data_IF_329402231328
#
_entry.id   IF_329402231328
#
_cell.length_a   1.000
_cell.length_b   1.000
_cell.length_c   1.000
_cell.angle_alpha   90.00
_cell.angle_beta   90.00
_cell.angle_gamma   90.00
#
_symmetry.space_group_name_H-M   'P 1'
#
loop_
_entity.id
_entity.type
_entity.pdbx_description
1 polymer ?
#
# COMPACT_ATOMS: atom_id res chain seq x y z
N UNK A 1 -29.80 -17.85 26.43
CA UNK A 1 -30.52 -17.90 24.79
C UNK A 1 -31.83 -18.54 24.99
N UNK A 2 -32.57 -17.92 24.14
CA UNK A 2 -33.96 -18.77 24.45
C UNK A 2 -34.56 -19.06 22.79
N UNK A 3 -34.48 -20.82 22.82
CA UNK A 3 -35.47 -20.95 21.60
C UNK A 3 -36.46 -21.16 21.33
N UNK A 4 -37.12 -21.24 20.71
CA UNK A 4 -38.94 -22.34 20.45
C UNK A 4 -38.95 -23.28 21.06
N UNK A 5 -40.11 -24.04 21.12
CA UNK A 5 -40.19 -24.83 21.75
C UNK A 5 -40.26 -25.94 20.62
N UNK A 6 -39.68 -25.99 19.44
CA UNK A 6 -39.32 -26.92 18.66
C UNK A 6 -37.56 -26.82 17.99
N UNK A 7 -36.77 -25.96 19.07
CA UNK A 7 -35.36 -25.65 18.85
C UNK A 7 -35.20 -25.07 17.57
N UNK A 8 -35.99 -24.83 17.09
CA UNK A 8 -35.60 -24.05 15.42
C UNK A 8 -35.81 -22.29 15.01
N UNK A 9 -36.38 -21.85 16.14
CA UNK A 9 -36.62 -20.59 16.10
C UNK A 9 -35.74 -19.78 17.18
N UNK A 10 -34.52 -19.00 16.85
CA UNK A 10 -34.06 -18.33 17.79
C UNK A 10 -35.14 -16.70 18.37
N UNK A 11 -35.31 -16.96 19.54
CA UNK A 11 -36.12 -15.89 19.84
C UNK A 11 -35.36 -15.03 20.98
N UNK A 12 -34.76 -15.07 21.07
CA UNK A 12 -33.67 -14.13 22.32
C UNK A 12 -32.39 -14.24 22.59
N UNK A 13 -31.90 -13.90 22.54
CA UNK A 13 -30.13 -13.68 22.95
C UNK A 13 -30.07 -12.83 23.80
N UNK A 14 -29.26 -12.39 24.71
CA UNK A 14 -28.54 -11.83 25.85
C UNK A 14 -27.13 -11.77 26.08
N UNK A 15 -27.08 -10.73 26.81
CA UNK A 15 -25.18 -10.48 27.08
C UNK A 15 -24.33 -11.90 27.31
N UNK A 16 -25.15 -12.37 27.80
CA UNK A 16 -24.76 -13.56 29.14
C UNK A 16 -24.40 -14.87 27.97
N UNK A 17 -25.11 -14.53 27.17
CA UNK A 17 -24.83 -15.58 25.72
C UNK A 17 -23.56 -15.37 24.58
N UNK A 18 -23.26 -14.40 25.28
CA UNK A 18 -21.82 -14.24 24.36
C UNK A 18 -20.86 -14.57 25.12
N UNK A 19 -19.65 -15.16 24.00
CA UNK A 19 -18.30 -15.72 24.07
C UNK A 19 -17.63 -14.42 23.66
N UNK A 20 -16.65 -13.88 24.11
CA UNK A 20 -15.80 -12.60 23.94
C UNK A 20 -16.84 -11.70 22.93
N UNK A 21 -17.72 -11.10 23.26
CA UNK A 21 -18.44 -10.47 21.89
C UNK A 21 -19.31 -11.37 20.42
N UNK A 22 -18.97 -12.45 20.80
CA UNK A 22 -19.45 -13.33 20.01
C UNK A 22 -20.47 -14.13 19.74
N UNK A 23 -21.44 -15.00 19.04
CA UNK A 23 -22.14 -15.73 18.90
C UNK A 23 -22.46 -16.83 18.66
N UNK A 24 -22.73 -18.28 19.19
CA UNK A 24 -22.42 -19.69 18.39
C UNK A 24 -23.85 -19.57 18.23
N UNK A 25 -24.77 -19.57 17.04
CA UNK A 25 -26.36 -20.00 16.61
C UNK A 25 -25.58 -21.97 16.82
N UNK A 26 -26.70 -22.60 17.48
CA UNK A 26 -26.59 -23.92 17.61
C UNK A 26 -27.09 -24.19 16.64
N UNK A 27 -26.72 -25.63 16.56
CA UNK A 27 -26.87 -26.75 15.58
C UNK A 27 -28.27 -27.02 15.28
N UNK A 28 -29.45 -26.36 13.94
CA UNK A 28 -30.65 -27.02 13.81
C UNK A 28 -31.69 -25.53 13.60
N UNK A 29 -30.98 -24.19 14.76
CA UNK A 29 -31.95 -23.41 13.92
C UNK A 29 -31.78 -22.98 12.86
N UNK A 30 -33.18 -22.78 12.77
CA UNK A 30 -33.56 -22.51 10.67
C UNK A 30 -33.88 -21.06 10.69
N UNK A 31 -34.53 -20.39 11.68
CA UNK A 31 -35.02 -19.29 11.74
C UNK A 31 -34.24 -18.06 13.22
N UNK A 32 -34.04 -16.98 12.83
CA UNK A 32 -34.53 -15.98 13.69
C UNK A 32 -35.10 -15.22 14.13
N UNK A 33 -36.03 -15.05 15.41
CA UNK A 33 -37.23 -14.47 15.31
C UNK A 33 -36.75 -13.08 15.23
N UNK A 34 -38.14 -12.23 15.37
CA UNK A 34 -37.95 -10.92 15.78
C UNK A 34 -37.76 -10.48 16.61
N UNK A 35 -36.94 -9.34 16.68
CA UNK A 35 -35.54 -8.51 17.87
C UNK A 35 -34.74 -9.85 18.71
N UNK A 36 -34.50 -10.95 18.53
CA UNK A 36 -33.59 -12.12 18.77
C UNK A 36 -32.30 -11.29 19.31
N UNK A 37 -31.81 -10.25 18.62
CA UNK A 37 -30.77 -9.47 19.30
C UNK A 37 -31.07 -8.43 19.76
N UNK A 38 -32.24 -7.92 19.93
CA UNK A 38 -32.26 -6.79 21.04
C UNK A 38 -31.65 -6.26 21.97
N UNK A 39 -31.21 -6.91 22.75
CA UNK A 39 -30.65 -7.20 23.88
C UNK A 39 -29.37 -7.21 24.06
N UNK A 40 -28.26 -7.27 22.81
CA UNK A 40 -27.19 -7.62 22.47
C UNK A 40 -26.19 -6.81 22.16
N UNK A 41 -26.04 -5.81 23.27
CA UNK A 41 -25.30 -4.47 23.29
C UNK A 41 -23.65 -4.65 22.80
N UNK A 42 -22.89 -5.80 23.69
CA UNK A 42 -21.78 -6.52 23.95
C UNK A 42 -21.29 -7.30 22.46
N UNK A 43 -22.72 -7.66 21.49
CA UNK A 43 -22.13 -8.42 20.25
C UNK A 43 -21.22 -7.53 19.22
N UNK A 44 -20.12 -7.91 18.73
CA UNK A 44 -18.62 -7.67 18.02
C UNK A 44 -18.68 -8.48 16.89
N UNK A 45 -19.18 -9.86 16.69
CA UNK A 45 -19.06 -10.12 15.26
C UNK A 45 -20.06 -11.17 15.22
N UNK A 46 -21.11 -11.59 14.40
CA UNK A 46 -22.14 -12.67 14.11
C UNK A 46 -21.73 -13.38 12.79
N UNK A 47 -22.23 -14.86 12.86
CA UNK A 47 -22.10 -15.27 11.90
C UNK A 47 -23.63 -16.19 11.82
N UNK A 48 -24.24 -15.90 10.43
CA UNK A 48 -25.06 -16.52 10.19
C UNK A 48 -24.89 -18.23 9.61
N UNK A 49 -25.26 -19.32 10.19
CA UNK A 49 -25.09 -20.48 9.53
C UNK A 49 -26.27 -20.80 8.11
N UNK A 50 -25.36 -21.83 7.03
CA UNK A 50 -26.45 -21.54 5.80
C UNK A 50 -27.60 -21.91 6.06
N UNK A 51 -28.40 -21.63 5.08
CA UNK A 51 -29.73 -21.68 5.04
C UNK A 51 -31.00 -21.11 6.40
N UNK A 52 -30.00 -20.27 7.13
CA UNK A 52 -31.10 -19.65 8.33
C UNK A 52 -31.58 -18.51 7.95
N UNK A 53 -32.73 -18.58 8.21
CA UNK A 53 -33.86 -17.32 7.65
C UNK A 53 -33.46 -16.10 8.70
N UNK A 54 -33.58 -15.11 9.06
CA UNK A 54 -33.91 -14.09 9.80
C UNK A 54 -34.85 -13.21 9.37
N UNK A 55 -36.01 -13.60 10.11
CA UNK A 55 -37.43 -12.73 9.76
C UNK A 55 -37.31 -11.21 9.67
N UNK A 56 -38.37 -11.07 8.75
CA UNK A 56 -38.91 -9.44 8.65
C UNK A 56 -38.75 -9.02 9.98
N UNK A 57 -38.17 -7.77 9.82
CA UNK A 57 -37.70 -7.19 11.14
C UNK A 57 -36.91 -7.53 12.23
N UNK A 58 -36.35 -8.25 11.79
CA UNK A 58 -35.65 -9.55 12.56
C UNK A 58 -34.37 -7.94 13.19
N UNK A 59 -34.29 -7.07 12.78
CA UNK A 59 -33.41 -5.94 13.34
C UNK A 59 -32.89 -6.43 14.47
N UNK A 60 -31.31 -7.06 13.83
CA UNK A 60 -30.40 -6.98 14.51
C UNK A 60 -29.68 -5.98 14.96
N UNK A 61 -30.26 -5.50 16.70
CA UNK A 61 -29.93 -3.82 16.85
C UNK A 61 -28.80 -3.84 18.13
N UNK A 62 -27.56 -4.54 17.70
CA UNK A 62 -26.17 -4.72 18.69
C UNK A 62 -25.53 -3.70 17.84
N UNK A 63 -25.39 -2.43 18.57
CA UNK A 63 -24.61 -1.01 18.20
C UNK A 63 -23.05 -1.35 18.08
N UNK A 64 -22.37 -2.35 18.73
CA UNK A 64 -21.12 -2.81 18.45
C UNK A 64 -20.81 -3.82 17.76
N UNK A 65 -21.79 -4.40 16.73
CA UNK A 65 -22.03 -5.27 15.89
C UNK A 65 -20.50 -4.64 14.84
N UNK A 66 -19.28 -5.04 14.19
CA UNK A 66 -18.83 -4.76 13.62
C UNK A 66 -18.18 -5.35 12.31
N UNK A 67 -18.62 -6.88 12.36
CA UNK A 67 -18.51 -7.80 11.59
C UNK A 67 -19.94 -8.68 11.66
N UNK A 68 -20.66 -8.49 10.15
CA UNK A 68 -21.21 -10.27 10.05
C UNK A 68 -20.65 -11.12 8.42
N UNK A 69 -20.73 -12.56 9.37
CA UNK A 69 -20.62 -13.41 7.71
C UNK A 69 -22.15 -14.07 7.59
N UNK A 70 -22.42 -14.28 6.76
CA UNK A 70 -23.60 -15.07 6.01
C UNK A 70 -22.96 -16.08 5.15
N UNK A 71 -23.69 -17.32 5.87
CA UNK A 71 -23.20 -18.33 5.09
C UNK A 71 -23.85 -18.51 3.54
N UNK A 72 -24.01 -19.82 3.01
CA UNK A 72 -24.57 -19.95 1.85
C UNK A 72 -26.02 -20.19 1.89
N UNK A 73 -27.17 -19.54 1.28
CA UNK A 73 -28.27 -19.40 0.60
C UNK A 73 -29.12 -18.57 2.57
N UNK A 74 -28.55 -18.60 3.08
CA UNK A 74 -28.93 -16.83 4.14
C UNK A 74 -29.97 -16.35 3.65
N UNK A 75 -31.18 -16.09 4.39
CA UNK A 75 -32.06 -15.58 3.65
C UNK A 75 -32.29 -13.94 4.80
N UNK A 76 -31.96 -12.73 4.34
CA UNK A 76 -32.64 -11.53 5.44
C UNK A 76 -33.31 -11.03 5.03
N UNK A 77 -34.54 -10.93 6.25
CA UNK A 77 -35.92 -10.81 5.92
C UNK A 77 -35.42 -8.77 5.60
N UNK A 78 -36.67 -8.45 5.34
CA UNK A 78 -35.84 -6.55 5.10
C UNK A 78 -35.99 -6.07 6.56
N UNK A 79 -35.11 -5.54 6.55
CA UNK A 79 -34.61 -4.38 7.86
C UNK A 79 -33.86 -5.61 8.81
N UNK A 80 -33.04 -6.45 8.19
CA UNK A 80 -32.28 -7.28 9.42
C UNK A 80 -31.20 -6.32 10.23
N UNK A 81 -30.45 -5.29 9.20
CA UNK A 81 -29.42 -4.83 9.77
C UNK A 81 -29.41 -3.68 9.95
N UNK A 82 -30.74 -2.47 9.78
CA UNK A 82 -30.56 -0.85 9.66
C UNK A 82 -29.79 -0.26 10.38
N UNK A 83 -29.02 0.96 9.80
CA UNK A 83 -28.47 1.98 10.85
C UNK A 83 -27.39 1.33 11.38
N UNK A 84 -26.57 0.29 11.03
CA UNK A 84 -25.35 -0.16 11.89
C UNK A 84 -24.40 0.77 11.50
N UNK A 85 -24.09 1.92 12.08
CA UNK A 85 -23.31 2.67 12.04
C UNK A 85 -21.78 2.14 12.56
N UNK A 86 -22.07 1.39 13.28
CA UNK A 86 -20.26 0.50 13.66
C UNK A 86 -19.98 -0.57 12.69
N UNK A 87 -20.51 -1.27 11.68
CA UNK A 87 -20.51 -2.39 10.45
C UNK A 87 -19.50 -2.11 10.11
N UNK A 88 -18.03 -2.94 9.65
CA UNK A 88 -17.31 -2.41 8.85
C UNK A 88 -16.98 -3.45 7.82
N UNK A 89 -17.49 -4.67 7.89
CA UNK A 89 -17.31 -5.69 7.30
C UNK A 89 -18.47 -6.39 6.91
N UNK A 90 -19.30 -7.16 5.82
CA UNK A 90 -19.74 -8.11 5.89
C UNK A 90 -19.35 -9.29 5.02
N UNK A 91 -19.17 -10.33 4.76
CA UNK A 91 -19.08 -11.26 4.22
C UNK A 91 -20.15 -11.74 3.71
N UNK A 92 -20.73 -12.27 2.33
CA UNK A 92 -21.67 -12.28 1.78
C UNK A 92 -21.58 -14.15 0.86
N UNK A 93 -21.83 -14.72 1.68
CA UNK A 93 -21.28 -16.03 0.69
C UNK A 93 -22.39 -16.24 -0.45
N UNK A 94 -22.36 -17.70 -1.31
CA UNK A 94 -23.32 -18.28 -2.33
C UNK A 94 -24.29 -17.81 -2.44
N UNK A 95 -25.64 -17.48 -3.15
CA UNK A 95 -27.10 -17.56 -3.23
C UNK A 95 -27.64 -17.23 -1.78
N UNK A 96 -27.07 -15.98 -1.02
CA UNK A 96 -27.73 -15.24 -0.32
C UNK A 96 -29.14 -14.19 -0.43
N UNK A 97 -30.13 -14.07 0.28
CA UNK A 97 -31.42 -13.26 -0.47
C UNK A 97 -31.13 -12.31 0.87
N UNK A 98 -30.90 -11.17 0.34
CA UNK A 98 -30.86 -9.84 1.08
C UNK A 98 -32.32 -8.77 0.69
N UNK A 99 -32.67 -8.83 1.40
CA UNK A 99 -34.31 -7.81 1.25
C UNK A 99 -34.23 -6.39 1.52
N UNK A 100 -34.84 -5.91 1.25
CA UNK A 100 -34.99 -4.37 1.16
C UNK A 100 -34.88 -3.45 2.42
N UNK A 101 -33.57 -2.59 2.40
CA UNK A 101 -33.63 -1.86 3.70
C UNK A 101 -32.42 -2.60 4.61
N UNK A 102 -32.06 -3.56 4.28
CA UNK A 102 -31.30 -4.55 5.35
C UNK A 102 -30.28 -4.21 5.82
N UNK A 103 -29.36 -2.98 4.81
CA UNK A 103 -28.17 -2.49 5.76
C UNK A 103 -28.03 -1.42 5.05
N UNK A 104 -29.32 -0.28 5.12
CA UNK A 104 -29.53 1.01 4.86
C UNK A 104 -29.24 1.94 6.13
N UNK A 105 -28.10 2.63 5.79
CA UNK A 105 -27.34 4.09 6.99
C UNK A 105 -26.06 3.29 7.60
N UNK A 106 -25.34 1.80 7.14
CA UNK A 106 -24.35 1.50 7.66
C UNK A 106 -23.53 2.07 7.22
N UNK A 107 -23.05 3.24 7.60
CA UNK A 107 -22.17 4.36 7.58
C UNK A 107 -20.60 4.18 7.59
N UNK A 108 -19.98 2.67 8.22
CA UNK A 108 -18.52 2.72 8.50
C UNK A 108 -18.71 1.25 7.43
N UNK A 109 -19.43 1.34 6.70
CA UNK A 109 -19.10 -0.13 5.56
C UNK A 109 -18.22 0.48 4.27
N UNK A 110 -17.31 -0.17 4.24
CA UNK A 110 -16.26 0.27 3.58
C UNK A 110 -16.21 -0.66 2.51
N UNK A 111 -16.02 -1.84 2.67
CA UNK A 111 -16.39 -2.61 1.69
C UNK A 111 -17.38 -3.87 1.35
N UNK A 112 -17.79 -4.20 0.10
CA UNK A 112 -19.09 -4.85 -0.05
C UNK A 112 -18.54 -6.36 -1.15
N UNK A 113 -18.63 -7.55 -0.76
CA UNK A 113 -18.24 -8.36 -1.77
C UNK A 113 -19.69 -9.31 -2.05
N UNK A 114 -19.99 -9.30 -3.40
CA UNK A 114 -20.97 -9.98 -3.56
C UNK A 114 -20.90 -10.97 -4.42
N UNK A 115 -21.52 -12.39 -3.74
CA UNK A 115 -20.79 -13.79 -4.06
C UNK A 115 -22.32 -14.50 -5.49
N UNK A 116 -21.94 -14.89 -6.05
CA UNK A 116 -22.84 -15.45 -7.10
C UNK A 116 -24.04 -15.90 -6.94
N UNK A 117 -25.51 -15.77 -7.29
CA UNK A 117 -26.76 -16.26 -6.95
C UNK A 117 -27.19 -15.38 -5.70
N UNK A 118 -26.28 -14.42 -5.48
CA UNK A 118 -27.35 -13.40 -4.40
C UNK A 118 -27.78 -12.60 -5.22
N UNK A 119 -29.29 -12.19 -4.68
CA UNK A 119 -30.07 -11.38 -4.84
C UNK A 119 -30.16 -10.11 -3.80
N UNK A 120 -29.94 -8.57 -4.15
CA UNK A 120 -29.96 -7.82 -3.34
C UNK A 120 -31.20 -6.61 -3.60
N UNK A 121 -32.35 -6.23 -2.71
CA UNK A 121 -33.09 -5.98 -2.88
C UNK A 121 -33.17 -4.86 -3.03
N UNK A 122 -33.99 -3.36 -3.07
CA UNK A 122 -34.30 -1.97 -3.02
C UNK A 122 -33.56 -1.44 -1.91
N UNK A 123 -33.09 -0.65 -1.78
CA UNK A 123 -32.03 0.18 -0.84
C UNK A 123 -31.91 -0.89 0.38
N UNK A 124 -31.21 -1.67 -0.63
CA UNK A 124 -30.45 -2.71 0.60
C UNK A 124 -29.33 -2.11 1.13
N UNK A 125 -28.38 -1.58 0.27
CA UNK A 125 -27.25 -0.57 0.57
C UNK A 125 -27.16 0.59 1.15
N UNK A 126 -28.56 1.50 1.12
CA UNK A 126 -29.02 2.81 1.32
C UNK A 126 -27.90 3.63 2.04
N UNK A 127 -27.54 4.82 1.62
CA UNK A 127 -26.69 5.47 2.18
C UNK A 127 -25.33 5.23 3.47
N UNK A 128 -24.89 4.02 2.74
CA UNK A 128 -23.69 3.13 3.11
C UNK A 128 -22.60 4.24 2.37
N UNK A 129 -22.25 5.62 3.10
CA UNK A 129 -21.42 6.98 2.86
C UNK A 129 -20.10 6.41 2.99
N UNK A 130 -19.53 5.37 3.65
CA UNK A 130 -18.04 5.00 3.75
C UNK A 130 -17.64 4.00 2.75
N UNK A 131 -18.37 3.51 1.77
CA UNK A 131 -18.36 2.49 0.73
C UNK A 131 -17.65 2.90 -0.34
N UNK A 132 -16.63 2.26 -0.27
CA UNK A 132 -15.60 2.83 -1.60
C UNK A 132 -15.18 1.66 -2.33
N UNK A 133 -15.75 0.54 -2.25
CA UNK A 133 -14.96 -0.97 -3.06
C UNK A 133 -16.09 -1.34 -2.99
N UNK A 134 -16.80 -1.64 -4.02
CA UNK A 134 -17.90 -2.70 -4.44
C UNK A 134 -17.59 -4.31 -5.38
N UNK A 135 -17.35 -5.41 -5.04
CA UNK A 135 -17.41 -6.59 -5.58
C UNK A 135 -18.80 -7.36 -6.14
N UNK A 136 -18.79 -7.63 -7.18
CA UNK A 136 -20.21 -8.32 -7.71
C UNK A 136 -19.44 -9.71 -8.27
N UNK A 137 -20.23 -10.55 -8.18
CA UNK A 137 -20.01 -11.75 -9.07
C UNK A 137 -21.33 -11.97 -10.22
N UNK A 138 -20.47 -12.41 -11.28
CA UNK A 138 -21.12 -13.01 -11.95
C UNK A 138 -22.51 -13.42 -11.76
N UNK A 139 -23.37 -13.37 -12.93
CA UNK A 139 -25.15 -13.76 -12.54
C UNK A 139 -25.79 -12.77 -11.16
N UNK A 140 -25.14 -12.07 -10.57
CA UNK A 140 -25.61 -11.05 -9.32
C UNK A 140 -27.04 -10.26 -9.90
N UNK A 141 -28.38 -10.99 -8.88
CA UNK A 141 -29.61 -9.85 -8.87
C UNK A 141 -29.72 -8.70 -8.19
N UNK A 142 -29.39 -7.62 -8.64
CA UNK A 142 -29.53 -6.32 -8.29
C UNK A 142 -30.53 -5.48 -8.66
N UNK A 143 -31.51 -5.39 -7.29
CA UNK A 143 -32.48 -4.22 -7.74
C UNK A 143 -31.88 -3.02 -7.93
N UNK A 144 -32.88 -1.89 -8.46
CA UNK A 144 -33.00 -0.76 -8.80
C UNK A 144 -32.37 0.06 -7.55
N UNK A 145 -31.40 1.29 -7.56
CA UNK A 145 -31.41 1.71 -5.96
C UNK A 145 -30.73 0.90 -4.83
N UNK A 146 -30.47 -0.31 -4.81
CA UNK A 146 -29.78 -0.82 -4.32
C UNK A 146 -28.35 -0.67 -3.35
N UNK A 147 -27.87 0.38 -4.11
CA UNK A 147 -26.77 1.36 -3.66
C UNK A 147 -26.88 2.98 -3.84
N UNK A 148 -27.73 3.25 -3.58
CA UNK A 148 -28.56 4.43 -3.48
C UNK A 148 -27.76 5.46 -2.78
N UNK A 149 -27.07 6.38 -2.64
CA UNK A 149 -26.44 7.16 -1.72
C UNK A 149 -25.28 6.59 -1.15
N UNK A 150 -24.42 5.78 -2.01
CA UNK A 150 -23.43 5.23 -1.51
C UNK A 150 -22.12 6.12 -2.11
N UNK A 151 -21.92 7.62 -1.75
CA UNK A 151 -20.99 8.46 -2.69
C UNK A 151 -19.75 8.20 -2.53
N UNK A 152 -19.18 7.52 -1.78
CA UNK A 152 -17.92 7.02 -1.52
C UNK A 152 -17.60 6.14 -2.56
N UNK A 153 -18.49 5.41 -3.25
CA UNK A 153 -17.83 4.56 -4.60
C UNK A 153 -17.08 5.08 -5.35
N UNK A 154 -15.69 4.70 -5.45
CA UNK A 154 -14.93 4.93 -6.64
C UNK A 154 -14.23 3.16 -7.14
N UNK A 155 -14.70 2.54 -7.00
CA UNK A 155 -14.51 0.88 -7.22
C UNK A 155 -15.70 -0.09 -7.64
N UNK A 156 -15.93 -0.46 -8.74
CA UNK A 156 -16.88 -1.39 -8.38
C UNK A 156 -16.53 -2.14 -9.54
N UNK A 157 -16.08 -3.57 -9.17
CA UNK A 157 -15.39 -4.43 -9.59
C UNK A 157 -16.57 -6.11 -9.93
N UNK A 158 -16.77 -6.01 -10.98
CA UNK A 158 -16.89 -7.28 -11.38
C UNK A 158 -15.86 -8.60 -12.30
N UNK A 159 -16.50 -9.80 -11.47
CA UNK A 159 -16.29 -11.14 -11.73
C UNK A 159 -16.94 -11.41 -12.43
N UNK A 160 -16.39 -11.13 -13.91
CA UNK A 160 -16.86 -11.95 -15.13
C UNK A 160 -15.48 -11.29 -16.39
N UNK A 161 -15.68 -12.59 -17.35
CA UNK A 161 -14.97 -12.22 -18.67
C UNK A 161 -15.93 -11.88 -19.79
N UNK A 162 -17.68 -12.02 -19.42
CA UNK A 162 -18.37 -11.72 -20.82
C UNK A 162 -18.40 -9.91 -20.47
N UNK A 163 -18.27 -9.14 -21.57
CA UNK A 163 -18.68 -7.67 -21.51
C UNK A 163 -20.03 -7.63 -21.63
N UNK A 164 -21.09 -8.59 -22.06
CA UNK A 164 -22.42 -8.49 -21.91
C UNK A 164 -23.13 -8.31 -20.44
N UNK A 165 -22.70 -8.79 -19.72
CA UNK A 165 -22.62 -8.76 -17.97
C UNK A 165 -22.09 -7.58 -17.50
N UNK A 166 -20.94 -7.36 -18.13
CA UNK A 166 -20.56 -5.90 -17.31
C UNK A 166 -21.59 -4.52 -17.37
N UNK A 167 -21.71 -5.13 -18.96
CA UNK A 167 -22.65 -3.79 -19.54
C UNK A 167 -24.46 -3.97 -19.00
N UNK A 168 -25.08 -5.25 -18.58
CA UNK A 168 -26.02 -5.14 -17.93
C UNK A 168 -25.72 -4.66 -16.03
N UNK A 169 -24.97 -5.15 -15.77
CA UNK A 169 -24.53 -4.59 -14.32
C UNK A 169 -24.18 -3.03 -14.20
N UNK A 170 -23.60 -2.31 -15.33
CA UNK A 170 -23.46 -0.98 -15.71
C UNK A 170 -24.82 -0.31 -15.62
N UNK A 171 -25.57 -0.80 -16.47
CA UNK A 171 -26.85 -0.29 -16.31
C UNK A 171 -27.97 -0.57 -14.90
N UNK A 172 -27.73 -0.67 -13.91
CA UNK A 172 -28.38 -1.18 -12.74
C UNK A 172 -27.87 0.52 -11.99
N UNK A 173 -26.71 1.01 -12.55
CA UNK A 173 -26.52 2.03 -11.67
C UNK A 173 -26.00 3.23 -12.14
N UNK A 174 -26.16 4.34 -11.71
CA UNK A 174 -25.92 5.73 -12.30
C UNK A 174 -25.06 6.04 -13.44
N UNK A 175 -25.32 6.68 -14.17
CA UNK A 175 -24.32 7.21 -15.68
C UNK A 175 -23.00 7.64 -14.64
N UNK A 176 -22.78 8.26 -13.97
CA UNK A 176 -22.31 8.54 -13.26
C UNK A 176 -21.12 7.63 -12.38
N UNK A 177 -21.51 6.95 -12.17
CA UNK A 177 -20.59 5.60 -11.55
C UNK A 177 -20.52 4.58 -12.67
N UNK A 178 -20.42 4.87 -13.57
CA UNK A 178 -20.10 4.08 -14.98
C UNK A 178 -18.91 3.79 -14.86
N UNK A 179 -17.72 4.93 -15.01
CA UNK A 179 -16.34 4.75 -15.04
C UNK A 179 -15.63 4.31 -13.90
N UNK A 180 -16.41 3.63 -12.82
CA UNK A 180 -15.90 3.18 -12.21
C UNK A 180 -15.85 1.67 -11.83
N UNK A 181 -16.35 1.32 -13.05
CA UNK A 181 -16.78 -0.03 -13.34
C UNK A 181 -15.44 -0.68 -14.42
N UNK A 182 -14.79 -1.87 -13.88
CA UNK A 182 -13.75 -2.54 -14.32
C UNK A 182 -13.89 -3.79 -13.69
N UNK A 183 -13.36 -4.94 -14.80
CA UNK A 183 -13.29 -6.39 -14.77
C UNK A 183 -12.20 -6.66 -14.05
N UNK A 184 -12.62 -7.53 -12.95
CA UNK A 184 -11.86 -8.96 -11.74
C UNK A 184 -10.52 -8.91 -12.19
N UNK A 185 -10.62 -9.15 -13.42
CA UNK A 185 -8.89 -9.38 -14.52
C UNK A 185 -8.10 -8.04 -14.31
N UNK A 186 -8.94 -7.41 -14.81
CA UNK A 186 -8.12 -5.72 -14.62
C UNK A 186 -7.52 -5.33 -12.96
N UNK A 187 -8.56 -5.53 -12.50
CA UNK A 187 -8.40 -5.27 -10.97
C UNK A 187 -7.08 -6.06 -10.16
N UNK A 188 -7.22 -7.36 -10.79
CA UNK A 188 -6.27 -7.96 -10.16
C UNK A 188 -4.63 -7.49 -10.45
N UNK A 189 -4.67 -7.01 -11.73
CA UNK A 189 -3.55 -6.86 -12.32
C UNK A 189 -2.86 -5.67 -11.75
N UNK A 190 -4.05 -4.27 -11.61
CA UNK A 190 -3.13 -3.20 -10.88
C UNK A 190 -3.20 -3.55 -9.24
N UNK A 191 -3.66 -4.23 -9.08
CA UNK A 191 -2.68 -5.07 -7.54
C UNK A 191 -1.62 -5.68 -7.81
N UNK A 192 -1.42 -6.43 -8.69
CA UNK A 192 0.23 -7.12 -8.98
C UNK A 192 0.90 -5.89 -9.19
N UNK A 193 0.93 -4.76 -9.99
CA UNK A 193 1.69 -3.78 -10.15
C UNK A 193 2.16 -2.99 -8.97
N UNK A 194 0.79 -2.62 -8.09
CA UNK A 194 0.63 -2.35 -6.84
C UNK A 194 1.86 -2.84 -6.20
N UNK A 195 1.62 -3.81 -6.00
CA UNK A 195 2.45 -4.74 -5.17
C UNK A 195 3.88 -4.76 -5.08
N UNK A 196 4.02 -4.84 -6.54
CA UNK A 196 5.85 -4.71 -7.27
C UNK A 196 6.67 -3.37 -7.09
N UNK A 197 5.61 -2.27 -6.99
CA UNK A 197 5.84 -0.95 -6.96
C UNK A 197 6.07 -0.64 -5.26
N UNK A 198 5.47 -0.99 -4.28
CA UNK A 198 5.37 -1.09 -2.67
C UNK A 198 6.82 -1.72 -2.31
N UNK A 199 7.20 -2.68 -3.29
CA UNK A 199 7.94 -4.16 -3.22
C UNK A 199 9.36 -3.21 -3.46
N UNK A 200 9.37 -2.50 -4.91
CA UNK A 200 10.45 -1.79 -5.12
C UNK A 200 10.65 -0.17 -3.71
N UNK A 201 9.74 0.69 -3.31
CA UNK A 201 9.30 1.52 -2.47
C UNK A 201 10.29 1.09 -1.02
N UNK A 202 10.22 -0.50 -0.70
CA UNK A 202 10.71 -1.29 0.51
C UNK A 202 12.19 -1.15 0.48
N UNK A 203 12.55 -0.80 -0.23
CA UNK A 203 13.79 -0.98 -0.38
C UNK A 203 14.74 0.28 0.11
N UNK A 204 15.59 0.13 1.50
CA UNK A 204 16.04 1.20 2.30
C UNK A 204 16.60 2.62 1.48
N UNK A 205 17.29 2.37 0.38
CA UNK A 205 17.75 3.25 -0.45
C UNK A 205 17.25 3.98 -1.74
N UNK A 206 16.05 3.41 -2.13
CA UNK A 206 14.76 3.69 -2.89
C UNK A 206 13.67 4.35 -2.34
N UNK A 207 13.53 4.66 -1.03
CA UNK A 207 12.50 5.30 -0.73
C UNK A 207 13.18 6.66 -0.23
N UNK A 208 12.88 7.71 -0.35
CA UNK A 208 13.48 8.88 0.08
C UNK A 208 13.57 9.48 1.82
N UNK A 209 12.85 8.46 2.28
CA UNK A 209 12.82 8.29 3.78
C UNK A 209 14.26 8.07 4.42
N UNK A 210 14.45 7.30 3.53
CA UNK A 210 16.32 6.42 3.98
C UNK A 210 17.03 7.47 5.04
N UNK A 211 17.34 8.84 4.59
CA UNK A 211 18.34 10.05 5.08
C UNK A 211 17.17 9.98 6.90
N UNK A 212 16.38 10.25 7.07
CA UNK A 212 15.67 10.19 8.01
C UNK A 212 15.40 8.77 8.82
N UNK A 213 15.67 8.07 8.75
CA UNK A 213 15.16 6.99 9.60
C UNK A 213 16.15 6.61 10.83
N UNK A 214 17.48 7.31 10.99
CA UNK A 214 18.01 7.31 12.10
C UNK A 214 17.90 8.28 12.89
N UNK A 215 16.97 9.46 12.49
CA UNK A 215 16.89 10.51 13.29
C UNK A 215 15.41 10.71 13.37
N UNK A 216 14.04 10.00 12.77
CA UNK A 216 12.89 10.85 13.18
C UNK A 216 12.21 9.63 14.04
N UNK A 217 13.34 9.13 14.96
CA UNK A 217 12.72 8.55 16.45
C UNK A 217 12.21 9.47 17.13
N UNK A 218 11.86 10.60 16.61
CA UNK A 218 11.11 11.58 18.08
C UNK A 218 9.92 12.41 17.56
N UNK A 219 8.87 12.15 16.38
CA UNK A 219 7.86 12.99 16.32
C UNK A 219 6.53 11.71 15.43
N UNK A 220 5.83 11.51 16.03
CA UNK A 220 4.82 10.51 15.21
C UNK A 220 4.03 11.56 14.45
N UNK A 221 3.84 12.76 14.21
CA UNK A 221 2.92 13.45 13.57
C UNK A 221 3.43 13.70 11.92
N UNK A 222 4.71 13.94 12.00
CA UNK A 222 5.39 14.15 11.06
C UNK A 222 5.03 13.14 9.85
N UNK A 223 5.02 11.66 9.86
CA UNK A 223 4.73 10.83 8.74
C UNK A 223 3.53 10.93 7.79
N UNK A 224 2.65 11.67 7.90
CA UNK A 224 1.41 11.62 6.76
C UNK A 224 1.87 13.00 6.00
N UNK A 225 3.06 14.05 6.56
CA UNK A 225 3.30 15.02 5.97
C UNK A 225 5.01 14.42 4.86
N UNK A 226 5.44 13.72 5.38
CA UNK A 226 6.33 13.50 4.23
C UNK A 226 6.17 12.19 3.67
N UNK A 227 5.12 11.84 3.30
CA UNK A 227 4.34 10.88 2.49
C UNK A 227 3.83 11.41 1.19
N UNK A 228 3.55 12.98 1.64
CA UNK A 228 3.20 14.14 0.72
C UNK A 228 4.30 14.20 -0.86
N UNK A 229 5.19 13.59 -0.76
CA UNK A 229 6.22 13.75 -2.26
C UNK A 229 6.67 12.37 -2.47
N UNK A 230 5.66 11.00 -2.45
CA UNK A 230 5.56 10.16 -3.23
C UNK A 230 4.27 10.66 -4.41
N UNK A 231 4.83 11.51 -5.15
CA UNK A 231 4.15 11.85 -6.41
C UNK A 231 4.53 11.22 -7.61
N UNK A 232 4.01 11.52 -8.94
CA UNK A 232 4.51 11.59 -10.60
C UNK A 232 6.08 11.76 -10.79
N UNK A 233 6.81 12.87 -9.55
CA UNK A 233 7.68 12.98 -9.50
C UNK A 233 9.36 11.87 -8.95
N UNK A 234 8.58 10.97 -8.53
CA UNK A 234 9.80 10.21 -7.96
C UNK A 234 10.60 9.63 -8.93
N UNK A 235 12.43 9.55 -9.01
CA UNK A 235 12.67 8.69 -9.72
C UNK A 235 12.31 7.44 -10.20
N UNK A 236 11.83 6.48 -8.27
CA UNK A 236 11.67 5.08 -8.66
C UNK A 236 10.56 4.95 -9.24
N UNK A 237 9.19 6.10 -8.82
CA UNK A 237 8.13 6.33 -9.56
C UNK A 237 7.94 6.47 -11.05
N UNK A 238 9.04 7.21 -11.58
CA UNK A 238 9.03 7.19 -13.26
C UNK A 238 9.69 6.16 -13.98
N UNK A 239 10.45 5.56 -13.60
CA UNK A 239 11.65 4.30 -13.94
C UNK A 239 10.48 3.20 -13.83
N UNK A 240 9.71 3.05 -12.96
CA UNK A 240 8.98 1.69 -13.05
C UNK A 240 7.75 1.97 -13.74
N UNK A 241 7.32 3.28 -13.47
CA UNK A 241 6.00 3.44 -14.14
C UNK A 241 6.37 3.76 -16.07
N UNK A 242 7.62 3.71 -16.66
CA UNK A 242 8.14 3.72 -17.71
C UNK A 242 8.08 2.53 -18.16
N UNK A 243 8.67 1.49 -17.50
CA UNK A 243 8.66 0.05 -17.93
C UNK A 243 7.57 -0.88 -17.80
N UNK A 244 6.95 -0.41 -16.98
CA UNK A 244 5.22 -1.19 -16.79
C UNK A 244 4.56 -1.13 -17.51
N UNK A 245 4.52 0.49 -18.37
CA UNK A 245 3.58 0.79 -19.60
C UNK A 245 4.16 0.13 -21.23
N UNK A 246 5.21 -0.20 -20.89
CA UNK A 246 5.75 -1.08 -22.05
C UNK A 246 5.14 -2.73 -21.73
N UNK A 247 4.68 -2.99 -20.71
CA UNK A 247 3.80 -4.54 -20.81
C UNK A 247 2.52 -4.74 -21.46
N UNK A 248 2.33 -5.30 -22.06
CA UNK A 248 1.07 -6.20 -22.62
C UNK A 248 0.29 -6.92 -21.44
N UNK A 249 -0.80 -6.84 -21.11
CA UNK A 249 -1.42 -7.31 -20.33
C UNK A 249 -2.11 -8.58 -20.78
N UNK A 250 -1.99 -9.80 -19.39
CA UNK A 250 -2.17 -11.06 -19.88
C UNK A 250 -3.52 -11.45 -20.33
N UNK A 251 -4.01 -12.10 -21.64
CA UNK A 251 -5.02 -12.44 -21.72
C UNK A 251 -5.61 -13.82 -21.91
N UNK A 252 -4.61 -14.37 -21.14
CA UNK A 252 -4.70 -16.09 -20.85
C UNK A 252 -4.16 -16.77 -19.43
N UNK A 253 -4.85 -17.58 -18.87
CA UNK A 253 -4.75 -18.60 -17.42
C UNK A 253 -3.37 -18.59 -17.40
N UNK A 254 -3.06 -18.92 -18.29
CA UNK A 254 -1.13 -19.35 -18.25
C UNK A 254 -0.31 -17.81 -17.95
N UNK A 255 -0.87 -17.26 -18.68
CA UNK A 255 0.35 -15.87 -18.55
C UNK A 255 0.34 -14.68 -17.67
N UNK A 256 -0.46 -15.26 -16.65
CA UNK A 256 -0.50 -14.52 -15.14
C UNK A 256 0.81 -14.67 -14.16
N UNK A 257 1.57 -15.86 -14.73
CA UNK A 257 3.04 -16.39 -13.96
C UNK A 257 3.90 -15.55 -14.49
N UNK A 258 3.78 -15.70 -16.08
CA UNK A 258 4.99 -14.86 -17.08
C UNK A 258 4.59 -12.89 -16.62
N UNK A 259 3.57 -13.01 -16.72
CA UNK A 259 3.41 -11.10 -16.18
C UNK A 259 3.77 -10.69 -14.75
N UNK A 260 3.59 -11.94 -13.96
CA UNK A 260 4.37 -11.98 -12.48
C UNK A 260 5.98 -11.46 -12.82
N UNK A 261 6.41 -12.62 -13.13
CA UNK A 261 7.80 -12.77 -12.91
C UNK A 261 8.83 -11.25 -14.05
N UNK A 262 7.57 -11.02 -15.04
CA UNK A 262 7.87 -9.73 -15.89
C UNK A 262 7.75 -8.37 -14.84
N UNK A 263 6.95 -8.23 -13.80
CA UNK A 263 7.08 -7.25 -12.81
C UNK A 263 7.99 -7.53 -11.88
N UNK A 264 8.45 -8.83 -11.57
CA UNK A 264 9.73 -8.86 -10.94
C UNK A 264 10.83 -8.50 -11.44
N UNK A 265 10.88 -8.70 -12.24
CA UNK A 265 12.09 -8.17 -13.45
C UNK A 265 12.49 -6.73 -13.66
N UNK A 266 11.27 -6.21 -13.68
CA UNK A 266 11.02 -4.88 -13.89
C UNK A 266 11.71 -4.09 -12.36
N UNK A 267 10.92 -4.59 -11.23
CA UNK A 267 11.63 -4.08 -9.94
C UNK A 267 13.51 -4.40 -9.93
N UNK A 268 13.70 -5.92 -10.45
CA UNK A 268 15.49 -5.35 -10.49
C UNK A 268 15.52 -4.07 -11.32
N UNK A 269 15.49 -4.39 -12.34
CA UNK A 269 16.11 -3.50 -13.14
C UNK A 269 16.12 -2.46 -12.70
N UNK A 270 14.45 -1.65 -11.90
CA UNK A 270 14.51 -0.10 -11.52
C UNK A 270 15.48 -0.10 -10.10
N UNK A 271 15.57 -1.09 -9.68
CA UNK A 271 16.68 -0.94 -8.69
C UNK A 271 17.89 -0.72 -8.86
N UNK A 272 18.50 -1.87 -10.00
CA UNK A 272 19.80 -1.62 -10.82
C UNK A 272 19.92 -0.04 -11.38
N UNK A 273 19.08 0.48 -11.68
CA UNK A 273 19.06 1.94 -13.00
C UNK A 273 19.16 2.79 -11.30
N UNK A 274 18.46 2.97 -10.09
CA UNK A 274 18.80 3.58 -9.44
C UNK A 274 19.73 3.87 -8.29
N UNK A 275 20.20 2.44 -8.56
CA UNK A 275 21.74 1.99 -7.85
C UNK A 275 22.78 2.56 -8.61
N UNK A 276 22.98 2.71 -9.79
CA UNK A 276 23.56 3.59 -11.01
C UNK A 276 23.62 4.61 -10.69
N UNK A 277 22.60 5.56 -10.48
CA UNK A 277 22.52 7.10 -10.24
C UNK A 277 23.02 7.26 -9.20
N UNK A 278 22.51 6.52 -7.85
CA UNK A 278 23.19 7.01 -6.26
C UNK A 278 24.66 7.07 -6.35
N UNK A 279 25.24 6.09 -6.72
CA UNK A 279 26.61 5.55 -7.00
C UNK A 279 27.15 7.19 -8.07
N UNK A 280 26.76 7.09 -9.17
CA UNK A 280 27.30 8.42 -9.88
C UNK A 280 26.93 10.15 -9.29
N UNK A 281 25.94 9.98 -8.67
CA UNK A 281 25.89 11.34 -7.55
C UNK A 281 26.87 11.35 -6.46
N UNK A 282 27.31 10.23 -5.89
CA UNK A 282 28.54 10.10 -4.49
C UNK A 282 29.82 10.06 -5.60
N UNK A 283 29.47 9.58 -6.61
CA UNK A 283 31.02 9.77 -7.11
C UNK A 283 31.32 11.39 -7.72
N UNK A 284 30.30 12.00 -8.19
CA UNK A 284 30.26 13.39 -8.58
C UNK A 284 30.78 14.36 -7.16
N UNK A 285 29.75 13.80 -6.14
CA UNK A 285 29.86 14.98 -4.74
C UNK A 285 31.58 14.46 -4.26
N UNK A 286 32.33 12.97 -4.48
CA UNK A 286 33.25 12.64 -4.01
C UNK A 286 34.74 13.79 -4.35
N UNK A 287 34.14 13.56 -6.52
CA UNK A 287 35.23 14.64 -6.93
C UNK A 287 35.20 15.67 -6.28
N UNK A 288 33.99 16.46 -6.48
CA UNK A 288 33.73 17.85 -5.80
C UNK A 288 34.18 18.19 -4.99
N UNK A 289 34.44 17.39 -4.03
CA UNK A 289 35.46 17.74 -2.18
C UNK A 289 36.64 17.29 -2.46
N UNK A 290 37.32 16.10 -3.60
CA UNK A 290 38.94 16.19 -3.42
C UNK A 290 39.43 17.50 -4.35
N UNK A 291 38.57 18.14 -5.31
CA UNK A 291 39.05 19.41 -6.14
C UNK A 291 38.79 19.99 -5.33
N UNK A 292 37.88 20.30 -3.93
CA UNK A 292 37.94 21.44 -3.49
C UNK A 292 39.15 21.61 -2.37
N UNK A 293 39.44 20.31 -1.82
CA UNK A 293 40.68 20.23 -0.90
C UNK A 293 41.93 20.64 -1.64
N UNK A 294 41.96 20.17 -2.94
CA UNK A 294 43.33 20.45 -3.49
C UNK A 294 44.21 21.76 -4.15
N UNK A 295 42.30 22.47 -4.04
CA UNK A 295 42.36 24.06 -4.43
C UNK A 295 42.90 24.57 -3.00
N UNK A 296 42.33 24.03 -1.95
CA UNK A 296 42.32 24.40 -1.08
C UNK A 296 44.38 25.00 -0.30
N UNK A 297 44.70 23.58 -0.44
CA UNK A 297 46.07 23.19 0.08
C UNK A 297 46.63 23.66 -1.01
N UNK A 298 47.06 24.00 -2.72
CA UNK A 298 47.56 25.12 -3.47
C UNK A 298 47.22 26.43 -3.13
N UNK A 299 46.07 27.01 -2.82
CA UNK A 299 46.00 27.99 -2.17
C UNK A 299 47.14 28.56 -1.07
N UNK A 300 46.90 28.23 -0.15
CA UNK A 300 47.38 27.86 1.41
C UNK A 300 48.99 28.18 1.07
N UNK A 301 49.31 27.06 0.35
CA UNK A 301 51.01 26.94 -0.53
C UNK A 301 51.43 28.09 -1.07
N UNK A 302 50.23 29.14 -2.01
CA UNK A 302 50.73 30.05 -2.74
C UNK A 302 50.67 31.61 -2.24
N UNK A 303 49.81 31.46 -0.92
CA UNK A 303 49.50 32.21 0.39
C UNK A 303 50.74 32.35 0.88
N UNK A 304 51.26 31.51 1.32
CA UNK A 304 52.84 30.61 2.04
C UNK A 304 54.01 31.64 1.07
N UNK A 305 54.01 31.14 -0.27
CA UNK A 305 55.05 31.80 -0.87
C UNK A 305 54.99 33.37 -1.21
N UNK A 306 53.80 33.97 -1.21
CA UNK A 306 53.62 35.35 -1.40
C UNK A 306 53.66 36.32 -0.15
N UNK A 307 53.63 35.78 0.58
CA UNK A 307 54.21 36.01 1.86
C UNK A 307 55.45 35.97 2.61
N UNK A 308 55.98 34.69 2.11
CA UNK A 308 57.48 34.87 2.26
C UNK A 308 57.90 34.24 1.22
N UNK A 309 58.98 34.56 0.51
CA UNK A 309 59.48 34.52 -0.47
C UNK A 309 60.60 33.26 -0.27
N UNK A 310 61.47 33.28 0.93
CA UNK A 310 62.21 32.43 1.22
C UNK A 310 61.52 30.69 1.84
N UNK A 311 60.54 30.41 2.15
CA UNK A 311 60.05 29.70 3.42
C UNK A 311 59.82 28.45 3.09
N UNK A 312 59.53 28.17 1.73
CA UNK A 312 60.01 26.75 0.78
C UNK A 312 61.02 26.34 0.37
N UNK A 313 62.27 27.84 0.54
CA UNK A 313 63.64 27.39 0.46
C UNK A 313 64.09 26.86 1.61
N UNK A 314 63.34 27.59 3.10
CA UNK A 314 64.05 26.77 3.92
C UNK A 314 63.35 25.89 4.15
N UNK A 315 62.23 25.05 3.95
CA UNK A 315 61.68 23.77 4.41
C UNK A 315 61.46 22.68 2.60
N UNK A 316 62.40 22.44 1.79
CA UNK A 316 62.44 21.60 0.96
C UNK A 316 61.95 20.61 0.67
N UNK A 317 61.93 19.81 1.86
CA UNK A 317 60.84 18.73 1.98
C UNK A 317 59.16 18.53 2.49
N UNK A 318 59.01 19.74 3.12
CA UNK A 318 57.56 20.04 3.58
C UNK A 318 56.94 20.36 1.98
N UNK A 319 57.84 20.96 0.75
CA UNK A 319 57.16 21.46 0.08
C UNK A 319 57.21 19.95 -1.24
N UNK A 320 58.01 19.67 -0.82
CA UNK A 320 57.85 17.88 -1.96
C UNK A 320 56.91 17.35 -1.27
N UNK A 321 56.57 17.22 0.11
CA UNK A 321 55.76 16.36 0.41
C UNK A 321 54.42 17.09 -0.12
N UNK A 322 53.91 18.26 0.32
CA UNK A 322 53.10 18.88 -0.18
C UNK A 322 52.55 18.34 -1.87
N UNK A 323 53.89 18.64 -2.22
CA UNK A 323 53.40 18.60 -3.79
C UNK A 323 52.71 17.03 -4.48
N UNK A 324 53.49 16.55 -4.02
CA UNK A 324 53.22 14.76 -3.72
C UNK A 324 52.01 14.96 -3.56
N UNK A 325 51.50 15.07 -2.50
CA UNK A 325 50.23 14.74 -1.88
C UNK A 325 49.21 15.34 -3.01
N UNK A 326 49.04 16.62 -3.31
CA UNK A 326 47.91 17.25 -4.07
C UNK A 326 47.91 16.10 -5.52
N UNK A 327 49.15 16.18 -5.85
CA UNK A 327 49.41 15.07 -7.08
C UNK A 327 49.05 13.50 -7.12
N UNK A 328 48.98 13.00 -6.08
CA UNK A 328 48.36 11.70 -5.65
C UNK A 328 47.23 11.73 -5.40
N UNK A 329 45.98 13.05 -4.74
CA UNK A 329 44.91 13.19 -4.56
C UNK A 329 44.11 13.37 -6.18
N UNK A 330 44.59 13.85 -7.08
CA UNK A 330 44.80 14.30 -8.47
C UNK A 330 44.37 13.08 -8.89
N UNK A 331 44.96 11.80 -8.96
CA UNK A 331 44.92 10.32 -9.27
C UNK A 331 43.95 9.86 -8.86
N UNK A 332 43.89 9.87 -7.48
CA UNK A 332 42.47 9.46 -7.03
C UNK A 332 41.11 10.38 -7.79
N UNK A 333 41.29 11.32 -7.48
CA UNK A 333 39.78 12.41 -8.79
C UNK A 333 39.89 10.93 -9.83
N UNK A 334 40.92 10.69 -10.79
CA UNK A 334 40.87 10.47 -11.71
C UNK A 334 40.40 8.99 -12.31
N UNK A 335 40.62 8.18 -10.84
CA UNK A 335 40.22 6.71 -10.51
C UNK A 335 38.90 6.89 -10.17
N UNK A 336 38.35 7.68 -9.36
CA UNK A 336 37.23 7.48 -9.01
C UNK A 336 35.93 8.31 -10.31
N UNK A 337 36.90 8.75 -11.07
CA UNK A 337 35.83 9.43 -12.47
C UNK A 337 35.97 7.99 -13.44
N UNK A 338 36.54 7.23 -13.13
CA UNK A 338 36.52 6.09 -14.13
C UNK A 338 37.50 5.33 -14.49
N UNK A 339 38.82 6.02 -14.54
CA UNK A 339 40.12 5.68 -14.95
C UNK A 339 40.51 4.40 -14.59
N UNK A 340 40.53 3.46 -14.97
CA UNK A 340 41.32 1.99 -14.31
C UNK A 340 42.35 2.07 -14.86
N UNK A 341 42.93 2.67 -14.99
CA UNK A 341 44.56 2.55 -15.35
C UNK A 341 45.23 2.96 -14.62
N UNK A 342 45.01 4.06 -13.49
CA UNK A 342 45.13 4.61 -12.43
C UNK A 342 45.96 3.34 -11.40
N UNK A 343 47.14 3.37 -11.35
CA UNK A 343 47.35 2.85 -10.22
C UNK A 343 48.10 3.67 -8.83
N UNK A 344 47.91 3.07 -7.69
CA UNK A 344 47.92 3.70 -6.53
C UNK A 344 49.17 2.54 -5.73
N UNK A 345 50.50 3.18 -5.41
CA UNK A 345 51.38 2.40 -5.11
C UNK A 345 50.85 2.38 -3.32
N UNK A 346 51.54 1.06 -2.68
CA UNK A 346 51.25 0.52 -1.31
C UNK A 346 51.22 1.88 -0.40
N UNK A 347 52.72 2.74 -0.52
CA UNK A 347 52.60 4.17 0.19
C UNK A 347 51.81 4.63 0.12
N UNK A 348 51.57 5.00 -1.27
CA UNK A 348 50.23 5.93 -1.19
C UNK A 348 49.12 5.63 -0.63
N UNK A 349 48.31 3.99 -0.91
CA UNK A 349 47.56 3.80 0.07
C UNK A 349 47.61 3.87 1.61
N UNK A 350 48.83 3.29 1.88
CA UNK A 350 48.78 3.48 3.35
C UNK A 350 49.15 5.17 4.19
N UNK A 351 49.51 6.16 3.22
CA UNK A 351 49.23 7.54 3.32
C UNK A 351 48.10 8.12 3.34
N UNK A 352 46.99 7.62 2.75
CA UNK A 352 45.39 7.66 2.81
C UNK A 352 44.94 7.33 3.80
N UNK A 353 45.15 6.15 4.17
CA UNK A 353 44.69 5.34 5.19
C UNK A 353 44.88 6.12 6.37
N UNK A 354 45.88 6.44 6.67
CA UNK A 354 46.19 7.49 7.87
C UNK A 354 46.03 8.96 8.28
N UNK A 355 45.36 9.26 7.14
CA UNK A 355 44.25 10.75 7.13
C UNK A 355 45.16 11.82 7.35
N UNK A 356 46.28 12.25 7.10
CA UNK A 356 47.18 12.70 6.44
C UNK A 356 46.88 14.55 6.00
N UNK A 357 45.71 14.80 5.92
CA UNK A 357 45.09 15.95 5.91
C UNK A 357 45.27 16.94 6.95
N UNK A 358 44.97 16.11 8.05
CA UNK A 358 44.80 16.40 9.30
C UNK A 358 45.84 17.15 10.08
N UNK A 359 47.34 16.35 10.31
CA UNK A 359 48.75 16.41 10.36
C UNK A 359 49.59 17.24 9.69
N UNK A 360 49.28 17.12 8.48
CA UNK A 360 50.26 18.17 7.88
C UNK A 360 50.01 19.36 8.30
N UNK A 361 48.45 19.88 8.10
CA UNK A 361 47.76 21.15 8.30
C UNK A 361 48.27 21.54 9.68
N UNK A 362 47.93 20.46 10.75
CA UNK A 362 48.51 20.87 12.22
C UNK A 362 49.97 21.29 12.37
N UNK A 363 50.80 20.80 11.43
CA UNK A 363 52.17 21.22 11.28
C UNK A 363 52.80 22.27 10.51
N UNK A 364 51.61 23.07 9.91
CA UNK A 364 52.08 24.20 8.82
C UNK A 364 51.28 25.32 9.62
#
# INVERSE_FOLDING_TARGET
MHLSADGRTLIEVTNDDLHEGQLIIPNGVKTIGQFAFEKCTNLTALTIPEGVIVSEWGHIACPGLTEVSLAKGVWLGRGAFPGRTSLIKVNISEGVYIDRVTFVSCTRLKKVSIAAGTSVGWHAFEDCTALTELSLAEGVWLNRWAFWGCTALTRIIVNTEQDQELTRIKNLFPQHQHAQFMKKSVYDLMCLQDKAYHQLMREPWVSGLFPLYEHLNLIPDILPHINAQEGTDHLAYRLFHEEVAQLTFPTEEGALAAYQQQLQDIVQKVKQDIKAQIIEVQKAQCIAKLQGYVRTVEGLMQHKLTQHSGFFAAKPALHSQLTEHTAAVGRLIQYVQGDKTVQFSQEAIHRFSQGFVGQTLAQF
#
